data_IF_873371813668
#
_entry.id   IF_873371813668
#
_cell.length_a   1.000
_cell.length_b   1.000
_cell.length_c   1.000
_cell.angle_alpha   90.00
_cell.angle_beta   90.00
_cell.angle_gamma   90.00
#
_symmetry.space_group_name_H-M   'P 1'
#
loop_
_entity.id
_entity.type
_entity.pdbx_description
1 polymer ?
#
# COMPACT_ATOMS: atom_id res chain seq x y z
N UNK A 1 13.81 19.43 -39.28
CA UNK A 1 13.15 18.06 -39.79
C UNK A 1 11.80 18.30 -40.04
N UNK A 2 11.53 17.27 -41.30
CA UNK A 2 9.90 17.62 -41.80
C UNK A 2 9.42 17.15 -41.01
N UNK A 3 7.86 17.63 -41.17
CA UNK A 3 6.88 17.30 -40.25
C UNK A 3 5.92 16.80 -40.92
N UNK A 4 6.11 15.09 -41.22
CA UNK A 4 5.56 14.00 -41.89
C UNK A 4 3.90 14.62 -42.05
N UNK A 5 3.08 15.03 -42.50
CA UNK A 5 1.91 14.89 -42.67
C UNK A 5 0.72 13.61 -42.31
N UNK A 6 0.20 12.84 -41.31
CA UNK A 6 -0.51 12.25 -41.78
C UNK A 6 -1.70 12.50 -42.93
N UNK A 7 -1.22 11.45 -43.44
CA UNK A 7 -2.44 11.25 -44.67
C UNK A 7 -3.41 10.67 -44.82
N UNK A 8 -4.60 11.39 -44.22
CA UNK A 8 -5.65 10.81 -43.41
C UNK A 8 -6.62 10.46 -44.84
N UNK A 9 -6.51 9.96 -45.74
CA UNK A 9 -7.30 9.63 -47.13
C UNK A 9 -7.39 7.99 -46.49
N UNK A 10 -8.27 7.55 -46.49
CA UNK A 10 -9.13 6.64 -46.98
C UNK A 10 -9.87 5.86 -46.28
N UNK A 11 -11.20 6.00 -46.09
CA UNK A 11 -12.24 5.34 -45.63
C UNK A 11 -11.96 3.61 -45.96
N UNK A 12 -11.63 2.89 -45.48
CA UNK A 12 -11.70 1.28 -45.59
C UNK A 12 -12.47 0.85 -44.67
N UNK A 13 -13.74 0.40 -44.93
CA UNK A 13 -14.40 -0.80 -44.06
C UNK A 13 -13.12 -2.29 -43.98
N UNK A 14 -11.82 -2.17 -43.24
CA UNK A 14 -10.96 -3.09 -43.25
C UNK A 14 -11.91 -4.18 -41.78
N UNK A 15 -12.05 -4.93 -41.66
CA UNK A 15 -11.98 -5.59 -40.25
C UNK A 15 -10.44 -5.48 -39.74
N UNK A 16 -10.45 -4.29 -38.89
CA UNK A 16 -9.24 -3.64 -37.94
C UNK A 16 -8.34 -5.09 -37.55
N UNK A 17 -9.30 -5.93 -36.91
CA UNK A 17 -8.90 -7.44 -36.53
C UNK A 17 -8.01 -8.37 -37.47
N UNK A 18 -8.01 -8.07 -38.67
CA UNK A 18 -7.31 -8.52 -39.99
C UNK A 18 -6.39 -7.55 -40.49
N UNK A 19 -6.53 -6.63 -40.20
CA UNK A 19 -5.45 -5.70 -40.80
C UNK A 19 -3.86 -5.80 -40.16
N UNK A 20 -3.06 -6.12 -41.32
CA UNK A 20 -1.82 -6.18 -41.50
C UNK A 20 -1.08 -5.12 -42.22
N UNK A 21 -0.76 -3.65 -41.43
CA UNK A 21 0.19 -3.06 -41.92
C UNK A 21 1.47 -2.58 -41.71
N UNK A 22 2.50 -2.07 -42.84
CA UNK A 22 3.47 -1.88 -42.63
C UNK A 22 4.79 -1.46 -41.45
N UNK A 23 5.42 -2.45 -40.86
CA UNK A 23 6.04 -2.01 -39.47
C UNK A 23 6.21 -1.04 -39.06
N UNK A 24 5.88 -0.51 -38.10
CA UNK A 24 6.32 0.97 -37.28
C UNK A 24 5.10 2.14 -37.87
N UNK A 25 3.78 1.81 -38.75
CA UNK A 25 2.60 2.47 -39.10
C UNK A 25 1.77 2.56 -37.41
N UNK A 26 1.45 3.81 -37.37
CA UNK A 26 0.19 4.06 -36.57
C UNK A 26 -0.48 4.20 -37.22
N UNK A 27 -1.73 3.32 -36.83
CA UNK A 27 -3.33 3.59 -37.81
C UNK A 27 -3.90 3.68 -36.06
N UNK A 28 -5.63 3.86 -36.48
CA UNK A 28 -6.34 4.52 -35.41
C UNK A 28 -7.71 3.32 -35.74
N UNK A 29 -8.24 2.71 -34.84
CA UNK A 29 -9.21 2.03 -34.88
C UNK A 29 -10.34 2.71 -34.65
N UNK A 30 -11.67 3.13 -35.48
CA UNK A 30 -12.16 3.56 -35.23
C UNK A 30 -13.80 3.01 -34.35
N UNK A 31 -13.76 1.47 -34.27
CA UNK A 31 -14.62 1.04 -33.56
C UNK A 31 -14.07 0.67 -32.45
N UNK A 32 -13.00 0.68 -31.72
CA UNK A 32 -12.60 0.82 -30.30
C UNK A 32 -12.14 1.73 -29.76
N UNK A 33 -12.11 2.76 -30.96
CA UNK A 33 -11.25 4.11 -30.60
C UNK A 33 -9.82 4.37 -29.97
N UNK A 34 -9.27 3.32 -30.43
CA UNK A 34 -7.83 3.32 -29.63
C UNK A 34 -6.49 3.72 -31.19
N UNK A 35 -5.45 4.05 -30.87
CA UNK A 35 -4.26 4.29 -31.73
C UNK A 35 -3.47 2.79 -31.35
N UNK A 36 -3.28 2.22 -32.85
CA UNK A 36 -2.62 0.95 -33.19
C UNK A 36 -1.28 0.93 -33.51
N UNK A 37 -0.40 0.48 -33.15
CA UNK A 37 1.21 0.49 -34.36
C UNK A 37 1.18 -1.20 -34.78
N UNK A 38 1.08 -0.81 -36.02
CA UNK A 38 1.92 -2.23 -36.92
C UNK A 38 2.85 -2.66 -36.65
N UNK A 39 3.23 -3.48 -36.13
CA UNK A 39 4.53 -4.36 -36.09
C UNK A 39 5.27 -5.02 -37.18
N UNK A 40 4.13 -5.24 -38.21
CA UNK A 40 4.18 -5.93 -39.52
C UNK A 40 4.05 -7.34 -39.74
N UNK A 41 3.18 -7.89 -38.37
CA UNK A 41 3.40 -9.22 -38.65
C UNK A 41 1.89 -9.76 -37.89
N UNK A 42 1.30 -8.85 -36.45
CA UNK A 42 -0.11 -8.86 -35.97
C UNK A 42 -0.92 -8.77 -36.86
N UNK A 43 -1.75 -9.37 -37.06
CA UNK A 43 -3.06 -8.82 -37.42
C UNK A 43 -4.05 -7.89 -36.14
N UNK A 44 -4.51 -7.03 -37.06
CA UNK A 44 -4.91 -5.50 -35.69
C UNK A 44 -3.50 -4.92 -35.23
N UNK A 45 -2.50 -5.01 -35.33
CA UNK A 45 -1.39 -4.72 -34.90
C UNK A 45 -1.26 -4.24 -32.91
N UNK A 46 -0.38 -3.78 -32.51
CA UNK A 46 -0.57 -3.44 -30.75
C UNK A 46 -1.16 -2.32 -30.52
N UNK A 47 -1.97 -2.58 -29.51
CA UNK A 47 -2.88 -1.73 -29.09
C UNK A 47 -1.69 -0.43 -28.48
N UNK A 48 -1.96 1.38 -28.54
CA UNK A 48 -0.98 1.93 -28.16
C UNK A 48 -2.00 2.38 -26.79
N UNK A 49 -2.06 2.08 -25.50
CA UNK A 49 -3.01 2.49 -24.58
C UNK A 49 -2.68 3.78 -24.39
N UNK A 50 -3.59 4.75 -25.11
CA UNK A 50 -3.56 6.26 -24.52
C UNK A 50 -4.55 6.51 -23.71
N UNK A 51 -5.47 5.69 -22.89
CA UNK A 51 -6.06 5.49 -21.76
C UNK A 51 -5.57 6.68 -20.98
N UNK A 52 -5.02 7.65 -20.93
CA UNK A 52 -4.62 8.66 -19.85
C UNK A 52 -6.81 8.85 -18.63
N UNK A 53 -7.10 8.10 -18.45
CA UNK A 53 -8.02 8.09 -17.70
C UNK A 53 -8.70 6.74 -17.22
N UNK A 54 -8.28 5.85 -16.03
CA UNK A 54 -8.87 5.07 -15.70
C UNK A 54 -8.36 4.02 -15.00
N UNK A 55 -7.70 3.80 -14.12
CA UNK A 55 -7.25 2.62 -13.23
C UNK A 55 -6.21 1.56 -13.94
N UNK A 56 -5.33 2.07 -15.01
CA UNK A 56 -4.86 1.32 -15.02
C UNK A 56 -3.46 0.77 -13.74
N UNK A 57 -3.52 -0.34 -13.72
CA UNK A 57 -2.74 -0.85 -12.67
C UNK A 57 -1.38 -0.94 -12.88
N UNK A 58 -0.17 0.28 -13.06
CA UNK A 58 1.35 -0.04 -13.10
C UNK A 58 1.46 -1.64 -12.60
N UNK A 59 1.17 -2.48 -12.73
CA UNK A 59 2.28 -3.94 -12.31
C UNK A 59 3.51 -3.89 -13.06
N UNK A 60 4.33 -3.74 -11.80
CA UNK A 60 5.65 -3.92 -12.16
C UNK A 60 6.33 -2.54 -13.14
N UNK A 61 6.90 -1.72 -12.50
CA UNK A 61 7.63 -1.21 -12.89
C UNK A 61 8.78 -1.51 -12.96
N UNK A 62 9.79 -2.64 -13.65
CA UNK A 62 10.76 -3.39 -13.03
C UNK A 62 11.65 -2.47 -14.05
N UNK A 63 12.68 -1.73 -13.21
CA UNK A 63 13.91 -1.10 -14.15
C UNK A 63 15.52 -1.50 -13.53
N UNK A 64 15.87 -2.07 -14.06
CA UNK A 64 17.61 -2.95 -13.74
C UNK A 64 18.84 -1.63 -14.42
N UNK A 65 18.28 -0.65 -14.72
CA UNK A 65 18.86 0.18 -14.56
C UNK A 65 19.40 1.46 -13.61
N UNK A 66 20.69 1.96 -13.60
CA UNK A 66 21.02 3.09 -12.81
C UNK A 66 20.52 4.49 -12.92
N UNK A 67 19.10 4.44 -12.77
CA UNK A 67 18.29 5.95 -12.98
C UNK A 67 16.69 5.65 -12.12
N UNK A 68 16.56 6.77 -11.98
CA UNK A 68 14.78 6.86 -11.49
C UNK A 68 13.91 6.30 -12.16
N UNK A 69 13.69 5.13 -11.60
CA UNK A 69 12.47 4.27 -12.72
C UNK A 69 11.36 5.06 -12.18
N UNK A 70 10.87 6.04 -11.44
CA UNK A 70 10.01 7.06 -11.18
C UNK A 70 10.02 8.33 -10.79
N UNK A 71 9.39 9.36 -11.71
CA UNK A 71 9.34 10.51 -11.03
C UNK A 71 8.22 11.00 -11.01
N UNK A 72 7.61 11.50 -10.23
CA UNK A 72 6.40 11.88 -9.88
C UNK A 72 6.35 13.73 -9.20
N UNK A 73 5.71 14.19 -10.32
CA UNK A 73 5.98 15.97 -9.87
C UNK A 73 4.30 15.94 -9.83
N UNK A 74 3.71 16.87 -8.77
CA UNK A 74 2.73 17.25 -8.61
C UNK A 74 1.54 16.23 -8.68
N UNK A 75 1.93 15.37 -8.15
CA UNK A 75 0.62 13.90 -8.13
C UNK A 75 0.42 13.96 -6.54
N UNK A 76 -0.64 13.58 -6.71
CA UNK A 76 -1.12 12.72 -5.20
C UNK A 76 -0.89 11.07 -5.57
N UNK A 77 -0.28 10.41 -4.66
CA UNK A 77 0.01 8.96 -4.75
C UNK A 77 -0.74 8.32 -3.26
N UNK A 78 -1.60 7.70 -3.73
CA UNK A 78 -3.13 7.51 -2.62
C UNK A 78 -1.94 5.87 -2.34
N UNK A 79 -1.72 5.17 -1.95
CA UNK A 79 -1.46 4.24 -1.53
C UNK A 79 -2.62 3.18 -0.49
N UNK A 80 -3.59 2.52 -0.91
CA UNK A 80 -4.05 1.67 -0.35
C UNK A 80 -3.65 0.72 1.06
N UNK A 81 -3.91 0.90 2.02
CA UNK A 81 -3.25 -0.23 3.10
C UNK A 81 -2.11 0.34 3.04
N UNK A 82 -0.70 0.01 2.75
CA UNK A 82 0.64 -0.03 2.79
C UNK A 82 1.67 0.83 1.89
N UNK A 83 2.44 1.05 2.35
CA UNK A 83 3.45 1.62 1.52
C UNK A 83 4.31 0.93 1.91
N UNK A 84 5.62 -0.03 1.15
CA UNK A 84 6.40 -0.37 0.91
C UNK A 84 7.97 0.06 0.42
N UNK A 85 9.23 0.39 1.05
CA UNK A 85 10.73 0.54 0.38
C UNK A 85 11.49 -0.65 1.00
N UNK A 86 12.05 -1.15 0.21
CA UNK A 86 13.03 -2.19 0.29
C UNK A 86 14.21 -2.20 -0.58
N UNK A 87 15.36 -2.58 0.05
CA UNK A 87 16.48 -2.34 -0.51
C UNK A 87 17.04 -3.98 -0.51
N UNK A 88 16.98 -4.84 -1.86
CA UNK A 88 17.54 -5.96 -2.55
C UNK A 88 18.85 -6.04 -2.70
N UNK A 89 19.71 -4.98 -1.77
CA UNK A 89 21.14 -5.02 -2.03
C UNK A 89 21.75 -6.66 -0.53
N UNK A 90 21.59 -8.02 -1.59
CA UNK A 90 22.26 -8.98 -0.88
C UNK A 90 21.94 -10.11 0.19
N UNK A 91 22.65 -10.26 1.31
CA UNK A 91 21.71 -11.71 1.81
C UNK A 91 20.32 -11.21 2.92
N UNK A 92 20.48 -9.64 3.65
CA UNK A 92 19.79 -9.91 4.47
C UNK A 92 19.30 -8.56 4.20
N UNK A 93 18.24 -8.31 2.98
CA UNK A 93 16.72 -7.34 3.08
C UNK A 93 16.14 -6.43 3.86
N UNK A 94 16.75 -4.98 3.70
CA UNK A 94 16.17 -4.07 4.71
C UNK A 94 14.98 -3.79 4.30
N UNK A 95 14.11 -3.80 4.90
CA UNK A 95 12.38 -3.29 4.33
C UNK A 95 12.05 -2.28 4.99
N UNK A 96 11.20 -1.50 4.84
CA UNK A 96 10.63 -0.22 5.61
C UNK A 96 9.34 -0.40 4.65
N UNK A 97 7.95 -0.57 6.09
CA UNK A 97 6.39 -0.30 5.50
C UNK A 97 5.72 0.35 6.20
N UNK A 98 4.50 1.05 5.79
CA UNK A 98 4.07 1.82 6.61
C UNK A 98 2.82 1.09 6.16
N UNK A 99 2.00 0.74 7.19
CA UNK A 99 0.55 -0.16 7.63
C UNK A 99 -0.55 0.99 8.27
N UNK A 100 -1.50 1.43 7.42
CA UNK A 100 -2.54 1.54 8.22
C UNK A 100 -3.99 0.39 8.87
N UNK A 101 -4.43 0.79 9.94
CA UNK A 101 -5.04 -0.35 10.56
C UNK A 101 -5.86 1.02 11.24
N UNK A 102 -7.57 -0.28 11.55
CA UNK A 102 -8.68 0.47 11.92
C UNK A 102 -9.48 -0.36 12.75
N UNK A 103 -10.38 0.29 13.17
CA UNK A 103 -11.12 -0.72 14.07
C UNK A 103 -12.23 0.58 14.91
N UNK A 104 -13.39 -0.43 15.59
CA UNK A 104 -14.36 0.43 16.12
C UNK A 104 -13.99 -0.04 17.67
N UNK A 105 -14.27 0.49 18.65
CA UNK A 105 -14.76 0.06 19.95
C UNK A 105 -16.21 0.50 20.68
N UNK A 106 -16.82 0.05 20.81
CA UNK A 106 -18.30 0.32 22.04
C UNK A 106 -18.18 0.07 23.10
N UNK A 107 -17.20 -0.70 23.93
CA UNK A 107 -16.91 -0.84 25.22
C UNK A 107 -15.87 -0.71 25.73
N UNK A 108 -15.43 -1.09 26.84
CA UNK A 108 -13.61 -0.89 27.74
C UNK A 108 -13.02 -1.91 27.67
N UNK A 109 -13.40 -3.11 26.85
CA UNK A 109 -12.76 -4.29 26.04
C UNK A 109 -11.77 -3.85 25.59
N UNK A 110 -10.41 -4.76 25.95
CA UNK A 110 -9.33 -4.26 24.72
C UNK A 110 -9.49 -4.90 23.14
N UNK A 111 -9.28 -4.32 22.03
CA UNK A 111 -10.55 -4.65 20.39
C UNK A 111 -9.23 -4.00 19.40
N UNK A 112 -8.57 -5.20 18.90
CA UNK A 112 -7.68 -5.53 18.08
C UNK A 112 -7.89 -4.47 16.61
N UNK A 113 -6.65 -3.94 16.19
CA UNK A 113 -7.50 -3.13 14.83
C UNK A 113 -6.55 -3.87 13.99
N UNK A 114 -7.01 -4.05 12.70
CA UNK A 114 -6.89 -4.50 11.29
C UNK A 114 -6.71 -3.40 10.43
N UNK A 115 -5.74 -4.27 9.43
CA UNK A 115 -5.64 -3.18 7.70
C UNK A 115 -6.76 -3.37 6.80
N UNK A 116 -7.65 -4.26 7.37
CA UNK A 116 -9.09 -4.49 6.42
C UNK A 116 -10.48 -4.35 7.58
N UNK A 117 -9.86 -3.64 8.57
CA UNK A 117 -11.21 -3.66 10.02
C UNK A 117 -11.86 -5.01 10.37
N UNK A 118 -10.96 -6.48 9.74
CA UNK A 118 -11.76 -7.58 10.22
C UNK A 118 -10.85 -8.50 10.76
N UNK A 119 -9.82 -8.80 10.15
CA UNK A 119 -8.82 -10.00 9.81
C UNK A 119 -7.40 -9.99 9.54
N UNK A 120 -7.16 -9.06 8.95
CA UNK A 120 -5.99 -9.03 8.55
C UNK A 120 -4.73 -8.27 9.48
N UNK A 121 -3.81 -8.82 9.63
CA UNK A 121 -2.88 -8.16 10.66
C UNK A 121 -1.36 -7.89 9.71
N UNK A 122 -0.46 -7.28 10.70
CA UNK A 122 0.64 -7.04 10.36
C UNK A 122 1.42 -8.33 10.40
N UNK A 123 2.06 -9.24 9.38
CA UNK A 123 2.48 -10.69 9.58
C UNK A 123 3.91 -10.02 9.69
N UNK A 124 4.64 -10.92 10.35
CA UNK A 124 5.50 -11.51 10.70
C UNK A 124 6.51 -12.41 10.39
N UNK A 125 7.82 -12.50 9.88
CA UNK A 125 8.77 -13.79 9.25
C UNK A 125 9.71 -14.22 10.51
N UNK A 126 10.01 -16.25 10.55
CA UNK A 126 10.80 -16.15 11.53
C UNK A 126 12.52 -15.42 11.11
N UNK A 127 13.40 -15.42 12.12
CA UNK A 127 14.56 -14.73 12.05
C UNK A 127 14.45 -13.56 11.15
N UNK A 128 13.68 -12.36 11.69
CA UNK A 128 13.86 -11.21 11.28
C UNK A 128 13.43 -10.37 12.58
N UNK A 129 14.14 -9.00 13.23
CA UNK A 129 14.06 -7.75 14.42
C UNK A 129 13.41 -7.18 13.43
N UNK A 130 11.76 -6.38 14.04
CA UNK A 130 11.20 -4.90 13.42
C UNK A 130 11.34 -4.02 15.03
N UNK A 131 11.40 -3.13 14.14
CA UNK A 131 11.33 -1.53 15.19
C UNK A 131 10.11 -1.29 14.26
N UNK A 132 9.20 -0.78 15.01
CA UNK A 132 8.32 -0.53 14.80
C UNK A 132 7.50 0.95 15.31
N UNK A 133 7.10 2.37 14.14
CA UNK A 133 6.64 3.57 15.31
C UNK A 133 4.99 3.44 14.91
N UNK A 134 4.38 3.65 15.78
CA UNK A 134 2.82 3.66 15.76
C UNK A 134 2.05 4.91 16.42
N UNK A 135 1.46 5.85 15.20
CA UNK A 135 0.37 6.65 15.82
C UNK A 135 -0.41 6.45 15.45
N UNK A 136 -1.45 6.64 17.00
CA UNK A 136 -2.64 6.08 16.82
C UNK A 136 -3.47 7.07 17.47
N UNK A 137 -4.82 7.12 16.51
CA UNK A 137 -6.01 8.25 16.76
C UNK A 137 -7.14 7.78 17.12
N UNK A 138 -7.97 8.24 18.26
CA UNK A 138 -9.48 8.14 17.97
C UNK A 138 -10.47 9.34 18.00
N UNK A 139 -11.44 8.88 17.55
CA UNK A 139 -12.68 9.90 17.35
C UNK A 139 -14.09 9.21 18.14
N UNK A 140 -14.70 10.21 19.18
CA UNK A 140 -15.72 9.37 19.80
C UNK A 140 -16.92 10.02 18.45
N UNK A 141 -17.61 9.27 18.03
CA UNK A 141 -18.84 9.41 17.14
C UNK A 141 -19.99 10.35 17.87
N UNK A 142 -20.41 10.43 18.87
CA UNK A 142 -21.45 11.60 19.67
C UNK A 142 -21.02 12.29 20.61
N UNK A 143 -19.81 12.59 21.30
CA UNK A 143 -19.03 13.47 21.80
C UNK A 143 -17.63 13.86 21.16
N UNK A 144 -17.24 15.45 21.38
CA UNK A 144 -16.10 15.94 21.06
C UNK A 144 -15.25 14.63 21.45
N UNK A 145 -14.69 14.12 22.19
CA UNK A 145 -13.79 12.88 22.92
C UNK A 145 -13.12 12.54 21.72
N UNK A 146 -11.97 12.54 22.27
CA UNK A 146 -10.81 11.70 21.20
C UNK A 146 -9.47 11.69 21.83
N UNK A 147 -8.62 10.78 21.51
CA UNK A 147 -7.35 10.37 21.75
C UNK A 147 -6.26 10.20 21.12
N UNK A 148 -5.10 10.29 21.19
CA UNK A 148 -4.11 10.25 20.49
C UNK A 148 -2.96 9.37 21.37
N UNK A 149 -2.01 8.13 20.93
CA UNK A 149 -0.90 8.02 21.48
C UNK A 149 0.32 7.79 20.46
N UNK A 150 0.93 8.11 20.49
CA UNK A 150 2.49 7.37 20.13
C UNK A 150 3.47 6.35 20.84
N UNK A 151 3.47 5.17 20.10
CA UNK A 151 4.00 3.97 20.48
C UNK A 151 4.88 3.59 19.72
N UNK A 152 6.16 2.96 20.41
CA UNK A 152 7.41 2.46 19.67
C UNK A 152 8.15 1.93 20.07
N UNK A 153 8.57 0.64 19.57
CA UNK A 153 9.42 -0.65 20.13
C UNK A 153 9.65 -1.39 18.95
N UNK A 154 9.96 -2.20 19.66
CA UNK A 154 11.02 -3.43 19.01
C UNK A 154 10.46 -4.92 19.38
N UNK A 155 10.39 -5.51 18.38
CA UNK A 155 9.77 -7.15 18.42
C UNK A 155 10.88 -8.05 17.36
N UNK A 156 11.49 -9.88 18.23
CA UNK A 156 11.96 -9.69 17.16
C UNK A 156 11.24 -11.58 17.09
N UNK A 157 11.50 -11.70 16.16
CA UNK A 157 11.24 -13.53 16.12
C UNK A 157 12.63 -14.43 15.57
N UNK A 158 12.25 -15.58 16.73
CA UNK A 158 13.53 -16.44 16.30
C UNK A 158 13.54 -17.32 15.39
N UNK A 159 14.55 -18.06 14.92
CA UNK A 159 14.63 -19.08 14.11
C UNK A 159 13.47 -19.79 14.27
N UNK A 160 13.23 -20.58 15.79
CA UNK A 160 11.92 -20.98 15.89
C UNK A 160 10.80 -20.61 15.84
N UNK A 161 10.65 -19.40 15.24
CA UNK A 161 9.11 -18.98 15.22
C UNK A 161 8.58 -18.37 16.37
N UNK A 162 9.26 -18.29 17.44
CA UNK A 162 8.85 -17.27 18.97
C UNK A 162 8.49 -16.06 18.84
N UNK A 163 7.87 -15.15 18.64
CA UNK A 163 7.78 -14.02 18.71
C UNK A 163 7.50 -13.56 19.90
N UNK A 164 9.04 -12.40 20.14
CA UNK A 164 9.20 -11.69 21.74
C UNK A 164 9.23 -10.46 21.24
N UNK A 165 8.30 -9.46 22.15
CA UNK A 165 8.87 -7.99 22.54
C UNK A 165 9.79 -7.92 23.48
N UNK A 166 10.92 -6.73 22.61
CA UNK A 166 11.98 -7.16 23.18
C UNK A 166 11.86 -5.68 24.26
N UNK A 167 11.25 -4.08 23.66
CA UNK A 167 11.10 -3.17 24.23
C UNK A 167 9.99 -2.54 23.88
N UNK A 168 9.15 -1.35 24.61
CA UNK A 168 8.22 -1.00 24.29
C UNK A 168 8.02 0.36 24.58
N UNK A 169 7.88 1.74 24.27
CA UNK A 169 7.58 2.95 24.58
C UNK A 169 6.30 3.94 24.19
N UNK A 170 5.54 4.04 25.48
CA UNK A 170 4.25 4.63 25.16
C UNK A 170 4.58 6.05 25.07
N UNK A 171 3.97 6.91 24.59
CA UNK A 171 3.92 8.36 24.94
C UNK A 171 2.57 8.73 24.61
N UNK A 172 1.74 8.80 25.48
CA UNK A 172 -0.34 9.83 25.60
C UNK A 172 0.02 11.16 25.58
N UNK A 173 -0.17 11.01 24.24
CA UNK A 173 -0.45 12.64 24.04
C UNK A 173 -1.89 12.99 24.17
N UNK A 174 -3.08 12.35 24.17
CA UNK A 174 -4.45 12.61 24.82
C UNK A 174 -4.85 11.22 24.78
N UNK A 175 -6.10 10.99 26.16
CA UNK A 175 -6.43 9.88 26.08
C UNK A 175 -7.74 9.98 26.61
N UNK A 176 -8.63 11.04 25.82
CA UNK A 176 -9.54 11.29 26.87
C UNK A 176 -10.10 12.27 28.25
N UNK A 177 -11.21 12.97 28.13
CA UNK A 177 -11.55 13.89 28.72
C UNK A 177 -11.23 13.64 30.59
N UNK A 178 -11.25 11.78 30.53
CA UNK A 178 -11.09 11.40 32.12
C UNK A 178 -9.99 10.33 31.78
N UNK A 179 -9.52 10.50 30.98
CA UNK A 179 -8.10 9.16 30.51
C UNK A 179 -8.38 7.91 30.63
N UNK A 180 -9.66 7.66 30.05
CA UNK A 180 -10.37 6.33 29.58
C UNK A 180 -9.90 5.44 28.57
N UNK A 181 -9.33 6.06 27.71
CA UNK A 181 -8.96 5.38 26.59
C UNK A 181 -7.44 4.97 27.30
N UNK A 182 -7.26 3.62 25.91
CA UNK A 182 -5.88 3.54 25.99
C UNK A 182 -5.41 2.54 24.46
N UNK A 183 -4.12 2.46 24.14
CA UNK A 183 -3.97 1.70 23.10
C UNK A 183 -2.37 1.33 23.52
N UNK A 184 -2.25 -0.58 23.00
CA UNK A 184 -0.43 -0.50 22.94
C UNK A 184 -0.44 -1.62 21.72
N UNK A 185 0.68 -1.64 21.57
CA UNK A 185 1.64 -2.44 20.57
C UNK A 185 2.33 -3.63 21.19
N UNK A 186 1.58 -5.15 20.92
CA UNK A 186 2.37 -6.40 21.10
C UNK A 186 2.86 -7.16 20.19
N UNK A 187 3.42 -8.06 20.48
CA UNK A 187 3.99 -9.37 19.68
C UNK A 187 3.27 -10.30 19.91
N UNK A 188 2.62 -10.79 19.09
CA UNK A 188 1.51 -12.11 18.77
C UNK A 188 2.13 -13.17 18.49
N UNK A 189 2.37 -14.21 19.09
CA UNK A 189 3.41 -15.13 19.29
C UNK A 189 2.21 -16.14 18.50
N UNK A 190 1.00 -16.51 18.52
CA UNK A 190 0.38 -17.32 18.00
C UNK A 190 -0.06 -16.78 16.85
N UNK A 191 0.01 -15.54 16.55
CA UNK A 191 -0.42 -15.57 14.88
C UNK A 191 0.60 -14.80 14.03
N UNK A 192 2.17 -14.91 14.39
CA UNK A 192 3.08 -13.92 14.79
C UNK A 192 2.95 -12.87 13.47
N UNK A 193 2.67 -12.16 14.72
CA UNK A 193 2.03 -10.82 13.71
C UNK A 193 2.76 -9.40 15.27
N UNK A 194 2.52 -8.27 14.75
CA UNK A 194 2.71 -7.37 14.93
C UNK A 194 1.25 -6.94 15.55
N UNK A 195 0.79 -6.48 16.59
CA UNK A 195 -0.72 -6.50 16.82
C UNK A 195 -0.96 -5.05 17.67
N UNK A 196 -1.63 -3.94 16.97
CA UNK A 196 -2.27 -3.02 17.88
C UNK A 196 -3.94 -3.15 18.79
N UNK A 197 -4.09 -3.29 20.02
CA UNK A 197 -4.69 -2.96 20.48
C UNK A 197 -5.18 -1.56 21.08
N UNK A 198 -6.37 -1.30 21.25
CA UNK A 198 -7.10 -0.16 21.59
C UNK A 198 -8.10 -0.48 22.80
N UNK A 199 -8.28 0.76 23.49
CA UNK A 199 -9.25 0.01 24.70
C UNK A 199 -10.17 1.65 24.50
N UNK A 200 -11.80 1.69 24.24
CA UNK A 200 -12.57 2.48 24.16
C UNK A 200 -13.39 2.70 25.41
N UNK A 201 -14.51 2.90 25.66
CA UNK A 201 -15.04 3.28 26.97
C UNK A 201 -16.54 2.46 26.83
N UNK A 202 -17.26 2.29 28.45
CA UNK A 202 -18.65 1.46 27.61
C UNK A 202 -19.53 2.56 27.28
N UNK A 203 -20.68 2.10 26.09
CA UNK A 203 -21.96 3.10 25.90
C UNK A 203 -21.21 4.43 25.12
N UNK A 204 -19.91 4.50 24.07
CA UNK A 204 -19.54 5.05 23.01
C UNK A 204 -18.82 3.95 22.34
N UNK A 205 -19.15 4.97 21.48
CA UNK A 205 -18.48 4.10 19.85
C UNK A 205 -17.39 5.18 19.31
N UNK A 206 -16.08 4.54 19.53
CA UNK A 206 -14.99 5.48 19.03
C UNK A 206 -14.24 4.92 17.68
N UNK A 207 -14.04 5.16 16.90
CA UNK A 207 -13.34 5.18 15.85
C UNK A 207 -11.87 5.32 16.12
N UNK A 208 -11.09 4.08 15.37
CA UNK A 208 -9.67 3.93 15.44
C UNK A 208 -9.19 3.61 14.44
N UNK A 209 -7.94 4.93 13.89
CA UNK A 209 -6.92 4.89 13.19
C UNK A 209 -5.74 4.49 13.65
N UNK A 210 -4.72 3.73 13.15
CA UNK A 210 -3.39 4.04 13.65
C UNK A 210 -2.55 3.41 12.04
N UNK A 211 -1.19 4.63 12.08
CA UNK A 211 -0.55 4.42 10.68
C UNK A 211 0.83 3.35 11.90
N UNK A 212 1.27 2.77 10.95
CA UNK A 212 2.38 1.81 11.96
C UNK A 212 3.12 2.18 11.25
N UNK A 213 4.64 2.09 11.12
CA UNK A 213 5.78 1.95 10.28
C UNK A 213 6.63 1.12 10.78
N UNK A 214 6.61 0.29 9.86
CA UNK A 214 8.03 -0.94 10.48
C UNK A 214 8.96 -0.87 9.76
N UNK A 215 10.27 -1.15 10.49
CA UNK A 215 11.35 -1.34 9.60
C UNK A 215 11.75 -2.60 9.83
N UNK A 216 12.55 -3.75 9.27
CA UNK A 216 12.76 -5.11 9.22
C UNK A 216 13.59 -5.15 8.74
N UNK A 217 14.58 -6.65 9.46
CA UNK A 217 15.79 -6.64 8.92
C UNK A 217 16.02 -8.07 9.17
N UNK A 218 16.08 -8.77 8.24
CA UNK A 218 15.83 -10.09 8.01
C UNK A 218 17.43 -11.35 8.01
N UNK A 219 17.65 -12.15 8.50
CA UNK A 219 18.81 -12.78 9.28
C UNK A 219 18.53 -13.94 8.22
N UNK A 220 19.39 -14.80 6.79
CA UNK A 220 19.40 -15.13 6.41
C UNK A 220 20.53 -16.73 6.93
#
# INVERSE_FOLDING_TARGET
MPIQKFNTSEKRNIDVAQFVGDKDRLFFDVATRTFRLSDGITPGGLVINTSGGGGGSLTGINDYTTGPVMTLTDVNVNVENSFTIESDEGLNPVKSTSYVLYGTTTDGSPTELFRDANSTRIACVSQTTYFYEADIVARNDTTPDHAAFRIKGAIDITQAGVTSELNTQKEIIHAGTSYQYDAEVIADDTNDAIVVRVVGEASNTLRWSAIVKVTEVTHT
#
